data_IF_634749771825
#
_entry.id   IF_634749771825
#
_cell.length_a   1.000
_cell.length_b   1.000
_cell.length_c   1.000
_cell.angle_alpha   90.00
_cell.angle_beta   90.00
_cell.angle_gamma   90.00
#
_symmetry.space_group_name_H-M   'P 1'
#
loop_
_entity.id
_entity.type
_entity.pdbx_description
1 polymer ?
#
# COMPACT_ATOMS: atom_id res chain seq x y z
N UNK A 1 4.60 -14.18 -38.86
CA UNK A 1 4.16 -14.60 -37.70
C UNK A 1 5.29 -14.43 -36.68
N UNK A 2 5.00 -13.45 -36.06
CA UNK A 2 6.26 -13.08 -34.79
C UNK A 2 5.57 -14.30 -33.27
N UNK A 3 6.43 -14.24 -33.20
CA UNK A 3 6.39 -15.35 -31.69
C UNK A 3 6.94 -14.42 -30.59
N UNK A 4 5.62 -13.93 -29.73
CA UNK A 4 5.79 -13.23 -28.68
C UNK A 4 6.81 -13.64 -27.62
N UNK A 5 7.84 -13.25 -27.69
CA UNK A 5 8.58 -14.13 -26.03
C UNK A 5 7.81 -13.59 -24.81
N UNK A 6 7.29 -14.57 -23.80
CA UNK A 6 7.04 -14.00 -22.83
C UNK A 6 7.79 -13.00 -21.54
N UNK A 7 7.27 -12.61 -21.19
CA UNK A 7 8.19 -11.42 -20.43
C UNK A 7 8.80 -12.16 -19.11
N UNK A 8 9.91 -12.33 -19.13
CA UNK A 8 10.84 -13.40 -17.69
C UNK A 8 10.40 -12.70 -16.22
N UNK A 9 9.73 -13.74 -15.58
CA UNK A 9 9.02 -12.78 -14.49
C UNK A 9 10.01 -13.50 -13.38
N UNK A 10 11.51 -12.72 -13.09
CA UNK A 10 12.21 -12.72 -12.07
C UNK A 10 11.78 -12.59 -10.80
N UNK A 11 11.80 -13.68 -10.51
CA UNK A 11 11.08 -13.84 -8.36
C UNK A 11 11.73 -12.99 -7.92
N UNK A 12 11.36 -11.88 -6.99
CA UNK A 12 12.59 -11.38 -6.14
C UNK A 12 13.39 -12.27 -5.47
N UNK A 13 13.18 -13.68 -5.23
CA UNK A 13 14.44 -14.49 -4.57
C UNK A 13 15.16 -14.94 -5.60
N UNK A 14 14.80 -14.72 -7.25
CA UNK A 14 16.33 -14.97 -7.91
C UNK A 14 16.67 -13.91 -8.19
N UNK A 15 16.47 -12.59 -8.31
CA UNK A 15 17.46 -11.30 -7.99
C UNK A 15 18.06 -11.39 -6.69
N UNK A 16 17.70 -11.89 -5.82
CA UNK A 16 18.55 -12.27 -3.96
C UNK A 16 19.65 -13.18 -4.40
N UNK A 17 19.74 -13.58 -5.27
CA UNK A 17 20.58 -15.02 -5.27
C UNK A 17 21.77 -14.25 -6.17
N UNK A 18 21.49 -13.35 -7.12
CA UNK A 18 21.97 -12.59 -8.17
C UNK A 18 23.36 -11.71 -7.25
N UNK A 19 23.25 -11.12 -5.84
CA UNK A 19 23.95 -10.53 -4.75
C UNK A 19 24.60 -10.84 -4.04
N UNK A 20 26.14 -11.34 -4.43
CA UNK A 20 27.12 -12.27 -3.47
C UNK A 20 28.04 -10.77 -3.21
N UNK A 21 27.63 -10.36 -1.71
CA UNK A 21 29.14 -9.30 -1.48
C UNK A 21 30.00 -10.28 -1.22
N UNK A 22 31.32 -9.65 -1.51
CA UNK A 22 32.88 -10.70 -0.63
C UNK A 22 32.63 -10.59 0.83
N UNK A 23 32.72 -11.67 1.85
CA UNK A 23 32.51 -11.48 2.86
C UNK A 23 34.33 -11.58 3.14
N UNK A 24 34.81 -10.83 3.89
CA UNK A 24 36.20 -10.70 4.83
C UNK A 24 35.96 -12.33 5.33
N UNK A 25 37.04 -13.67 5.23
CA UNK A 25 37.14 -14.40 6.20
C UNK A 25 37.48 -14.05 7.34
N UNK A 26 36.62 -14.13 8.59
CA UNK A 26 37.26 -14.34 9.68
C UNK A 26 36.89 -15.35 10.49
N UNK A 27 38.06 -15.91 11.30
CA UNK A 27 38.09 -17.28 12.04
C UNK A 27 37.22 -17.04 13.32
N UNK A 28 36.57 -18.21 13.39
CA UNK A 28 35.77 -18.70 14.28
C UNK A 28 36.61 -19.04 15.91
N UNK A 29 36.01 -18.37 16.76
CA UNK A 29 35.88 -18.79 18.44
C UNK A 29 35.10 -18.87 18.70
N UNK A 30 34.54 -20.59 19.15
CA UNK A 30 33.49 -21.22 19.78
C UNK A 30 33.72 -20.46 21.52
N UNK A 31 32.64 -20.07 21.95
CA UNK A 31 32.68 -19.66 23.17
C UNK A 31 31.21 -19.91 23.74
N UNK A 32 31.01 -21.10 24.45
CA UNK A 32 29.64 -21.56 25.61
C UNK A 32 29.50 -20.78 26.00
N UNK A 33 27.84 -19.80 26.27
CA UNK A 33 27.38 -18.88 27.24
C UNK A 33 26.06 -19.12 26.63
N UNK A 34 24.76 -19.86 27.59
CA UNK A 34 23.49 -19.46 27.40
C UNK A 34 23.12 -18.07 27.26
N UNK A 35 22.04 -18.09 26.32
CA UNK A 35 21.47 -16.84 26.32
C UNK A 35 20.35 -16.11 27.04
N UNK A 36 20.95 -15.08 28.09
CA UNK A 36 20.00 -14.24 28.60
C UNK A 36 19.29 -13.41 27.36
N UNK A 37 18.08 -13.73 27.47
CA UNK A 37 17.43 -12.91 26.32
C UNK A 37 17.30 -11.37 27.13
N UNK A 38 17.43 -10.57 26.36
CA UNK A 38 17.45 -9.17 26.40
C UNK A 38 17.12 -8.97 25.50
N UNK A 39 15.71 -8.47 26.03
CA UNK A 39 14.67 -8.15 25.32
C UNK A 39 15.44 -6.23 24.82
N UNK A 40 16.18 -6.56 23.57
CA UNK A 40 16.18 -5.02 23.26
C UNK A 40 15.19 -4.37 23.14
N UNK A 41 15.35 -3.26 23.70
CA UNK A 41 14.58 -1.95 23.66
C UNK A 41 15.35 -0.93 22.56
N UNK A 42 15.42 -1.50 21.52
CA UNK A 42 16.20 -1.26 20.03
C UNK A 42 15.00 -1.03 19.47
N UNK A 43 14.20 -0.23 18.76
CA UNK A 43 13.22 -0.59 17.41
C UNK A 43 13.99 -0.89 16.16
N UNK A 44 13.41 -1.84 15.72
CA UNK A 44 13.71 -2.74 14.70
C UNK A 44 14.31 -1.76 13.39
N UNK A 45 15.33 -2.24 12.75
CA UNK A 45 15.51 -1.35 11.45
C UNK A 45 14.82 -0.77 10.95
N UNK A 46 13.89 -1.72 10.13
CA UNK A 46 12.58 -1.66 9.86
C UNK A 46 11.69 -0.60 9.93
N UNK A 47 11.06 -0.35 11.82
CA UNK A 47 10.87 0.86 12.27
C UNK A 47 11.47 2.17 12.36
N UNK A 48 12.89 2.37 12.20
CA UNK A 48 13.81 3.11 11.65
C UNK A 48 13.55 4.00 10.42
N UNK A 49 12.96 2.58 9.32
CA UNK A 49 12.85 3.63 7.62
C UNK A 49 11.30 3.83 7.66
N UNK A 50 10.17 3.02 9.04
CA UNK A 50 9.31 3.91 8.81
C UNK A 50 8.69 5.45 9.34
N UNK A 51 9.35 5.27 10.29
CA UNK A 51 9.87 6.56 11.56
C UNK A 51 10.25 7.86 10.55
N UNK A 52 11.20 7.88 9.80
CA UNK A 52 12.05 8.29 8.95
C UNK A 52 11.16 8.72 7.65
N UNK A 53 10.24 7.53 7.38
CA UNK A 53 9.32 7.85 6.21
C UNK A 53 8.33 8.83 6.49
N UNK A 54 7.74 8.77 7.21
CA UNK A 54 6.90 9.53 8.40
C UNK A 54 7.23 11.05 8.65
N UNK A 55 8.55 11.32 9.04
CA UNK A 55 9.10 12.61 9.49
C UNK A 55 9.40 13.14 8.32
N UNK A 56 10.06 12.76 7.06
CA UNK A 56 10.13 13.00 5.96
C UNK A 56 8.90 13.63 4.96
N UNK A 57 7.71 12.53 5.40
CA UNK A 57 6.26 13.27 4.45
C UNK A 57 5.67 14.24 5.18
N UNK A 58 6.05 14.17 6.85
CA UNK A 58 5.48 15.53 7.83
C UNK A 58 5.89 16.84 7.27
N UNK A 59 7.40 16.47 6.75
CA UNK A 59 8.49 17.93 6.90
C UNK A 59 8.39 18.30 5.42
N UNK A 60 8.37 17.58 4.31
CA UNK A 60 8.67 17.93 2.87
C UNK A 60 7.60 18.15 1.93
N UNK A 61 6.53 17.07 2.32
CA UNK A 61 5.66 17.35 1.68
C UNK A 61 3.96 18.48 2.17
N UNK A 62 3.36 18.55 1.25
CA UNK A 62 2.45 20.04 1.39
C UNK A 62 1.03 19.12 2.25
N UNK A 63 0.70 18.07 2.01
CA UNK A 63 0.22 16.63 2.79
C UNK A 63 0.30 15.41 2.25
N UNK A 64 0.09 14.62 3.00
CA UNK A 64 0.10 12.65 2.68
C UNK A 64 -0.74 12.24 3.74
N UNK A 65 -0.96 11.13 3.82
CA UNK A 65 -1.74 10.74 4.50
C UNK A 65 -1.14 8.54 3.87
N UNK A 66 -0.89 7.57 5.19
CA UNK A 66 -0.73 6.60 5.28
C UNK A 66 -2.18 5.33 5.14
N UNK A 67 -2.13 5.24 3.69
CA UNK A 67 -3.79 4.39 3.74
C UNK A 67 -3.91 3.34 4.08
N UNK A 68 -3.25 2.53 4.67
CA UNK A 68 -3.12 0.84 5.01
C UNK A 68 -2.56 0.67 5.88
N UNK A 69 -2.93 -0.67 6.58
CA UNK A 69 -1.37 -1.45 7.17
C UNK A 69 -0.85 -0.66 8.30
N UNK A 70 -1.50 0.32 9.19
CA UNK A 70 -1.01 1.63 10.13
C UNK A 70 -1.30 0.87 11.48
N UNK A 71 -1.99 0.44 11.75
CA UNK A 71 -2.27 -0.30 13.18
C UNK A 71 -1.28 -0.59 14.31
N UNK A 72 0.17 -0.86 13.83
CA UNK A 72 0.80 -0.87 14.82
C UNK A 72 2.16 -0.54 14.18
N UNK A 73 1.88 0.30 13.22
CA UNK A 73 2.94 1.41 12.72
C UNK A 73 3.26 2.47 13.67
N UNK A 74 4.84 2.84 14.60
CA UNK A 74 6.49 2.47 13.14
C UNK A 74 6.46 1.37 13.65
N UNK A 75 6.31 0.70 14.95
CA UNK A 75 6.60 -0.80 15.67
C UNK A 75 7.15 -1.79 14.49
N UNK A 76 6.24 -2.08 13.87
CA UNK A 76 5.56 -3.24 12.97
C UNK A 76 4.70 -2.78 11.82
N UNK A 77 5.01 -3.61 10.87
CA UNK A 77 3.95 -3.57 9.41
C UNK A 77 4.38 -4.78 8.79
N UNK A 78 2.92 -5.35 8.35
CA UNK A 78 2.77 -6.48 7.71
C UNK A 78 3.08 -6.94 6.26
N UNK A 79 3.25 -5.72 5.11
CA UNK A 79 3.04 -5.75 3.80
C UNK A 79 4.01 -4.25 3.73
N UNK A 80 2.78 -3.62 2.47
CA UNK A 80 3.82 -2.94 1.55
C UNK A 80 3.31 -1.36 2.65
N UNK A 81 3.69 -0.55 2.47
CA UNK A 81 3.74 1.01 3.25
C UNK A 81 3.14 1.61 2.17
N UNK A 82 1.80 1.39 2.17
CA UNK A 82 0.83 2.36 1.16
C UNK A 82 0.71 4.05 1.46
N UNK A 83 0.89 4.97 0.56
CA UNK A 83 1.18 6.27 1.37
C UNK A 83 0.65 7.33 0.27
N UNK A 84 -0.25 8.33 0.50
CA UNK A 84 -0.82 8.90 -0.94
C UNK A 84 -0.10 10.20 -0.50
N UNK A 85 0.27 11.30 -1.13
CA UNK A 85 0.60 12.67 -1.27
C UNK A 85 0.10 13.24 -2.55
N UNK A 86 0.26 14.86 -2.13
CA UNK A 86 -0.55 15.96 -2.49
C UNK A 86 0.58 15.39 -4.06
N UNK A 87 -0.32 16.08 -5.59
CA UNK A 87 -0.28 15.70 -6.92
C UNK A 87 1.32 16.69 -6.80
N UNK A 88 1.31 17.90 -6.37
CA UNK A 88 2.56 18.43 -6.32
C UNK A 88 3.78 17.83 -5.99
N UNK A 89 4.17 16.97 -4.68
CA UNK A 89 4.66 16.46 -3.92
C UNK A 89 5.05 14.92 -4.69
N UNK A 90 4.44 14.72 -5.59
CA UNK A 90 4.77 13.27 -5.85
C UNK A 90 5.86 13.09 -6.80
N UNK A 91 6.21 14.03 -7.66
CA UNK A 91 7.38 13.51 -8.38
C UNK A 91 8.54 14.00 -7.55
N UNK A 92 8.50 14.38 -6.46
CA UNK A 92 9.39 14.48 -5.32
C UNK A 92 9.78 13.25 -4.44
N UNK A 93 8.80 12.27 -4.15
CA UNK A 93 9.28 11.27 -3.86
C UNK A 93 9.96 10.41 -4.28
N UNK A 94 10.42 10.04 -5.36
CA UNK A 94 11.62 9.06 -5.26
C UNK A 94 12.89 10.15 -4.92
N UNK A 95 13.19 11.13 -5.03
CA UNK A 95 14.28 11.79 -4.03
C UNK A 95 14.16 11.66 -3.10
N UNK A 96 13.07 11.62 -2.12
CA UNK A 96 12.69 11.46 -0.60
C UNK A 96 12.82 10.35 -0.16
N UNK A 97 12.88 8.80 -0.89
CA UNK A 97 13.33 7.47 -0.80
C UNK A 97 14.65 7.28 -0.94
N UNK A 98 15.19 8.25 -1.74
CA UNK A 98 16.98 7.61 -1.87
C UNK A 98 17.55 8.19 -0.25
N UNK A 99 17.02 9.49 -0.29
CA UNK A 99 17.49 10.00 1.14
C UNK A 99 17.41 9.25 2.45
N UNK A 100 16.08 8.84 2.38
CA UNK A 100 15.83 7.72 3.79
C UNK A 100 16.60 6.27 3.67
N UNK A 101 16.91 5.95 2.27
CA UNK A 101 18.39 4.79 2.01
C UNK A 101 19.04 5.43 2.79
N UNK A 102 19.45 6.28 1.80
CA UNK A 102 21.06 6.71 2.47
C UNK A 102 21.38 6.99 4.04
N UNK A 103 20.24 7.70 4.98
CA UNK A 103 20.06 8.07 6.27
C UNK A 103 20.14 6.67 7.09
N UNK A 104 19.34 5.40 6.41
CA UNK A 104 19.25 4.27 7.16
C UNK A 104 20.42 3.20 7.01
N UNK A 105 21.22 3.70 5.84
CA UNK A 105 22.05 2.69 5.20
C UNK A 105 21.56 1.56 4.41
N UNK A 106 20.30 1.68 3.98
CA UNK A 106 18.89 1.13 3.20
C UNK A 106 19.89 0.80 1.99
N UNK A 107 19.81 -0.07 1.07
CA UNK A 107 19.94 -0.18 -0.57
C UNK A 107 18.56 0.47 -0.84
N UNK A 108 18.11 1.47 -1.82
CA UNK A 108 17.12 1.12 -2.85
C UNK A 108 17.46 0.33 -4.04
N UNK A 109 16.65 -0.77 -3.92
CA UNK A 109 17.15 -1.72 -4.74
C UNK A 109 16.08 -1.72 -6.30
N UNK A 110 14.90 -0.86 -6.13
CA UNK A 110 13.94 -1.12 -6.89
C UNK A 110 13.17 0.18 -7.08
N UNK A 111 12.96 1.19 -7.75
CA UNK A 111 11.94 2.21 -7.71
C UNK A 111 11.06 1.97 -8.70
N UNK A 112 9.59 1.23 -9.46
CA UNK A 112 8.64 0.76 -10.42
C UNK A 112 7.58 2.40 -10.37
N UNK A 113 7.35 2.67 -11.40
CA UNK A 113 6.27 3.38 -11.94
C UNK A 113 5.36 1.94 -12.06
N UNK A 114 4.04 2.25 -11.59
CA UNK A 114 3.21 0.78 -12.33
C UNK A 114 1.47 1.81 -12.90
N UNK A 115 1.34 2.65 -12.22
CA UNK A 115 0.30 3.86 -12.54
C UNK A 115 0.82 5.21 -13.15
N UNK A 116 0.75 6.32 -13.30
CA UNK A 116 1.18 7.12 -13.79
C UNK A 116 1.39 8.28 -12.38
N UNK A 117 0.44 7.66 -11.42
CA UNK A 117 -0.01 8.57 -10.30
C UNK A 117 0.65 7.60 -8.90
N UNK A 118 1.26 6.39 -9.54
CA UNK A 118 1.99 5.45 -8.61
C UNK A 118 2.96 5.02 -8.66
N UNK A 119 3.49 3.91 -7.57
CA UNK A 119 5.43 4.21 -7.90
C UNK A 119 5.74 3.21 -6.64
N UNK A 120 5.97 2.32 -6.69
CA UNK A 120 6.58 1.26 -5.61
C UNK A 120 7.91 1.35 -5.79
N UNK A 121 8.56 1.06 -4.44
CA UNK A 121 9.56 1.15 -3.84
C UNK A 121 10.07 -0.38 -3.14
N UNK A 122 11.81 -0.67 -3.54
CA UNK A 122 12.08 -1.75 -2.84
C UNK A 122 13.45 -1.15 -1.69
N UNK A 123 13.56 -1.03 -0.40
CA UNK A 123 14.51 -0.56 -0.01
C UNK A 123 14.89 -2.29 0.95
N UNK A 124 16.25 -2.66 0.47
CA UNK A 124 16.96 -3.89 1.00
C UNK A 124 17.55 -3.09 2.45
N UNK A 125 17.44 -3.61 3.56
CA UNK A 125 18.46 -3.67 4.78
C UNK A 125 18.77 -4.78 5.18
N UNK A 126 20.28 -4.98 5.07
CA UNK A 126 21.16 -6.28 5.77
C UNK A 126 21.42 -5.78 7.09
N UNK A 127 21.20 -6.85 7.88
CA UNK A 127 21.83 -7.03 9.27
C UNK A 127 22.55 -8.36 8.99
N UNK A 128 24.04 -8.61 9.34
CA UNK A 128 25.20 -9.38 9.56
C UNK A 128 24.67 -10.87 8.50
N UNK A 129 23.39 -11.48 8.96
CA UNK A 129 23.03 -12.28 8.06
C UNK A 129 21.87 -12.65 7.09
N UNK A 130 20.99 -11.69 7.43
CA UNK A 130 19.78 -11.52 7.39
C UNK A 130 19.00 -10.47 6.65
N UNK A 131 19.09 -10.45 5.11
CA UNK A 131 18.21 -9.30 3.91
C UNK A 131 16.74 -9.01 4.38
N UNK A 132 16.29 -7.85 5.34
CA UNK A 132 15.00 -7.53 5.43
C UNK A 132 14.42 -6.48 3.72
N UNK A 133 13.30 -6.63 3.76
CA UNK A 133 13.00 -5.61 2.78
C UNK A 133 11.47 -4.82 3.34
N UNK A 134 11.58 -3.72 2.82
CA UNK A 134 10.67 -2.23 3.47
C UNK A 134 10.34 -2.07 1.99
N UNK A 135 9.01 -1.74 2.03
CA UNK A 135 8.61 -1.52 0.69
C UNK A 135 7.28 -0.39 0.51
N UNK A 136 8.11 0.90 0.92
CA UNK A 136 7.08 1.91 0.07
C UNK A 136 6.35 2.27 -1.21
N UNK A 137 5.11 2.46 -1.37
CA UNK A 137 4.09 2.68 -2.07
C UNK A 137 3.93 3.63 -1.95
N UNK A 138 4.19 4.34 -3.20
CA UNK A 138 3.74 6.05 -2.93
C UNK A 138 1.99 6.27 -4.53
N UNK A 139 1.37 7.00 -4.02
CA UNK A 139 0.24 7.63 -4.84
C UNK A 139 0.25 9.22 -5.11
N UNK A 140 -0.26 9.29 -5.65
CA UNK A 140 -0.92 10.53 -5.63
C UNK A 140 -2.42 10.79 -6.64
N UNK A 141 -2.87 9.86 -6.62
CA UNK A 141 -4.47 9.81 -6.70
C UNK A 141 -4.91 7.99 -6.78
N UNK A 142 -5.72 7.26 -6.01
CA UNK A 142 -6.32 5.96 -5.94
C UNK A 142 -5.84 5.38 -7.97
N UNK A 143 -5.38 5.08 -8.30
CA UNK A 143 -5.56 4.35 -9.81
C UNK A 143 -5.72 2.96 -9.94
N UNK A 144 -6.56 2.51 -10.62
CA UNK A 144 -6.24 0.97 -11.10
C UNK A 144 -6.53 0.73 -12.96
N UNK A 145 -5.43 0.11 -13.50
CA UNK A 145 -6.16 -0.14 -15.11
C UNK A 145 -6.32 0.92 -15.49
N UNK A 146 -5.69 2.14 -15.30
CA UNK A 146 -5.93 3.76 -15.69
C UNK A 146 -7.25 3.94 -15.24
N UNK A 147 -8.02 3.67 -14.42
CA UNK A 147 -9.17 4.17 -14.08
C UNK A 147 -8.93 4.86 -13.00
N UNK A 148 -9.19 6.24 -12.75
CA UNK A 148 -9.18 6.94 -11.04
C UNK A 148 -10.48 6.52 -10.21
N UNK A 149 -10.19 6.02 -9.29
CA UNK A 149 -11.12 5.91 -8.02
C UNK A 149 -11.11 7.03 -7.20
N UNK A 150 -10.17 7.20 -6.70
CA UNK A 150 -10.03 8.36 -5.76
C UNK A 150 -8.97 9.55 -5.87
N UNK A 151 -9.54 10.47 -5.57
CA UNK A 151 -8.81 11.75 -5.65
C UNK A 151 -7.85 11.97 -4.61
N UNK A 152 -6.29 12.21 -4.97
CA UNK A 152 -5.57 12.88 -3.94
C UNK A 152 -6.23 14.06 -2.63
N UNK A 153 -6.73 14.64 -3.33
CA UNK A 153 -7.05 15.80 -3.10
C UNK A 153 -8.25 15.88 -1.97
N UNK A 154 -9.24 15.01 -2.41
CA UNK A 154 -10.32 14.06 -1.73
C UNK A 154 -10.02 13.75 -0.44
N UNK A 155 -9.22 13.04 -0.73
CA UNK A 155 -8.52 12.07 0.45
C UNK A 155 -7.67 12.82 1.56
N UNK A 156 -7.11 13.60 1.25
CA UNK A 156 -6.14 14.42 1.81
C UNK A 156 -6.73 15.41 2.81
N UNK A 157 -7.85 15.93 1.93
CA UNK A 157 -8.29 16.82 2.71
C UNK A 157 -9.24 16.27 3.96
N UNK A 158 -9.69 15.51 3.91
CA UNK A 158 -10.45 14.20 5.09
C UNK A 158 -9.53 13.90 5.63
N UNK A 159 -8.53 13.52 5.77
CA UNK A 159 -7.38 12.86 6.91
C UNK A 159 -7.35 13.30 8.13
N UNK A 160 -7.19 12.57 8.93
CA UNK A 160 -7.48 12.72 10.57
C UNK A 160 -6.00 11.66 10.63
N UNK A 161 -5.59 12.48 12.23
CA UNK A 161 -4.76 12.42 12.33
C UNK A 161 -4.81 11.21 13.33
N UNK A 162 -3.60 9.60 13.30
CA UNK A 162 -3.71 8.93 13.88
C UNK A 162 -2.88 8.98 15.56
N UNK A 163 -3.00 8.47 16.33
CA UNK A 163 -2.42 8.07 17.82
C UNK A 163 -1.25 8.27 18.12
N UNK A 164 -0.39 7.10 16.77
CA UNK A 164 1.02 6.93 16.42
C UNK A 164 1.35 8.25 15.77
N UNK A 165 0.98 9.57 15.02
CA UNK A 165 1.99 10.37 15.11
C UNK A 165 2.04 10.57 13.93
N UNK A 166 0.71 10.54 13.01
CA UNK A 166 1.10 10.62 11.40
C UNK A 166 -0.78 10.48 10.85
N UNK A 167 -0.90 10.89 9.88
CA UNK A 167 -1.55 11.13 9.13
C UNK A 167 -2.43 10.25 8.48
N UNK A 168 -3.45 9.37 8.46
CA UNK A 168 -4.64 8.66 7.91
C UNK A 168 -6.01 9.12 7.14
N UNK A 169 -6.44 8.36 5.96
CA UNK A 169 -7.87 9.17 5.68
C UNK A 169 -8.65 9.04 6.80
N UNK A 170 -9.76 9.43 5.94
CA UNK A 170 -11.02 9.54 7.50
C UNK A 170 -11.70 8.06 6.66
N UNK A 171 -12.52 7.48 8.03
CA UNK A 171 -13.11 6.50 7.99
C UNK A 171 -13.82 5.58 6.40
N UNK A 172 -14.90 7.10 6.12
CA UNK A 172 -15.41 6.84 5.02
C UNK A 172 -14.28 6.60 3.68
N UNK A 173 -13.33 7.11 3.77
CA UNK A 173 -12.42 7.42 2.82
C UNK A 173 -11.73 5.93 2.54
N UNK A 174 -10.93 5.46 3.67
CA UNK A 174 -10.13 4.62 3.65
C UNK A 174 -11.21 2.90 3.85
N UNK A 175 -12.18 3.11 3.95
CA UNK A 175 -13.49 2.18 3.75
C UNK A 175 -13.47 1.61 2.12
N UNK A 176 -13.58 2.90 1.53
CA UNK A 176 -14.17 2.77 0.06
C UNK A 176 -12.74 2.50 -0.74
N UNK A 177 -11.46 3.03 -0.19
CA UNK A 177 -10.53 2.67 -1.07
C UNK A 177 -10.21 1.18 -0.77
N UNK A 178 -10.39 1.04 0.09
CA UNK A 178 -9.88 -0.71 0.68
C UNK A 178 -10.68 -1.83 0.31
N UNK A 179 -12.11 -1.48 0.19
CA UNK A 179 -13.02 -2.14 -0.56
C UNK A 179 -13.14 -2.08 -2.40
N UNK A 180 -12.65 -1.07 -2.58
CA UNK A 180 -12.30 -1.36 -4.48
C UNK A 180 -11.36 -1.91 -4.69
N UNK A 181 -10.00 -1.63 -3.70
CA UNK A 181 -8.71 -2.48 -3.61
C UNK A 181 -8.75 -4.19 -3.71
N UNK A 182 -9.93 -4.62 -2.72
CA UNK A 182 -10.01 -5.69 -2.95
C UNK A 182 -10.65 -6.25 -3.67
N UNK A 183 -11.44 -5.92 -4.21
CA UNK A 183 -12.45 -6.13 -4.89
C UNK A 183 -11.74 -6.43 -6.25
N UNK A 184 -11.09 -5.28 -6.68
CA UNK A 184 -10.10 -5.22 -7.96
C UNK A 184 -8.99 -6.38 -7.96
N UNK A 185 -8.57 -6.62 -6.86
CA UNK A 185 -7.52 -7.84 -7.10
C UNK A 185 -8.01 -9.01 -6.69
N UNK A 186 -9.25 -9.19 -6.60
CA UNK A 186 -10.24 -10.53 -6.65
C UNK A 186 -9.74 -11.78 -5.06
N UNK A 187 -9.30 -10.72 -4.27
CA UNK A 187 -8.66 -11.21 -3.21
C UNK A 187 -8.97 -10.99 -1.51
N UNK A 188 -10.32 -10.88 -1.83
CA UNK A 188 -11.38 -10.52 -0.75
C UNK A 188 -11.92 -11.43 0.51
N UNK A 189 -11.48 -11.04 1.91
CA UNK A 189 -11.82 -12.51 2.69
C UNK A 189 -12.63 -12.24 3.86
N UNK A 190 -12.81 -12.86 4.89
CA UNK A 190 -13.57 -12.57 6.15
C UNK A 190 -12.49 -11.45 6.70
N UNK A 191 -11.47 -11.64 6.87
CA UNK A 191 -10.71 -11.00 7.72
C UNK A 191 -10.70 -8.87 7.05
N UNK A 192 -10.64 -9.05 5.98
CA UNK A 192 -10.95 -7.85 5.02
C UNK A 192 -12.62 -7.39 5.40
N UNK A 193 -13.46 -7.99 5.74
CA UNK A 193 -14.65 -7.89 5.80
C UNK A 193 -15.07 -7.43 7.29
N UNK A 194 -14.01 -8.02 8.43
CA UNK A 194 -14.05 -6.96 9.59
C UNK A 194 -13.34 -5.90 9.76
N UNK A 195 -12.46 -5.54 8.46
CA UNK A 195 -11.34 -4.02 8.89
C UNK A 195 -12.71 -3.60 8.46
N UNK A 196 -13.42 -3.45 7.06
CA UNK A 196 -14.67 -2.74 6.65
C UNK A 196 -15.33 -2.91 7.80
N UNK A 197 -15.98 -4.01 7.84
CA UNK A 197 -17.11 -3.53 9.51
C UNK A 197 -16.74 -2.40 10.70
N UNK A 198 -15.53 -2.40 10.74
CA UNK A 198 -14.48 -1.56 11.93
C UNK A 198 -15.03 -0.05 11.04
N UNK A 199 -14.47 0.20 10.28
CA UNK A 199 -14.34 1.43 9.17
C UNK A 199 -15.82 2.09 9.58
N UNK A 200 -16.86 1.22 8.86
CA UNK A 200 -18.11 1.47 8.75
C UNK A 200 -18.64 1.65 10.05
N UNK A 201 -18.48 1.16 11.30
CA UNK A 201 -19.02 1.69 12.36
C UNK A 201 -18.61 2.58 12.81
N UNK A 202 -17.53 3.01 12.69
CA UNK A 202 -17.17 4.43 12.97
C UNK A 202 -17.70 5.47 12.12
N UNK A 203 -18.43 5.93 10.66
CA UNK A 203 -19.22 6.77 9.91
C UNK A 203 -19.88 6.00 8.70
N UNK A 204 -20.79 5.58 9.52
CA UNK A 204 -21.91 4.65 8.65
C UNK A 204 -22.39 5.62 7.29
N UNK A 205 -23.23 6.79 7.83
CA UNK A 205 -23.06 8.13 6.94
C UNK A 205 -22.35 7.77 6.06
N UNK A 206 -21.02 8.64 5.96
CA UNK A 206 -20.07 8.59 5.02
C UNK A 206 -19.87 7.95 4.38
N UNK A 207 -19.64 6.49 5.11
CA UNK A 207 -19.95 5.58 3.63
C UNK A 207 -20.80 5.17 3.13
N UNK A 208 -21.89 5.24 3.75
CA UNK A 208 -23.17 5.22 2.54
C UNK A 208 -23.26 5.63 1.35
N UNK A 209 -22.42 7.21 1.74
CA UNK A 209 -22.32 8.43 0.49
C UNK A 209 -21.19 7.85 -0.15
N UNK A 210 -20.17 7.27 0.23
CA UNK A 210 -19.28 6.86 -0.47
C UNK A 210 -19.43 5.80 -1.58
N UNK A 211 -20.38 4.71 -0.95
CA UNK A 211 -20.74 3.65 -1.94
C UNK A 211 -21.87 4.54 -3.12
N UNK A 212 -22.52 5.38 -2.51
CA UNK A 212 -23.12 5.74 -3.80
C UNK A 212 -22.63 6.07 -5.09
N UNK A 213 -21.36 6.86 -4.86
CA UNK A 213 -20.06 7.18 -5.91
C UNK A 213 -20.01 5.80 -6.92
N UNK A 214 -20.04 4.51 -6.24
CA UNK A 214 -19.22 3.07 -7.06
C UNK A 214 -20.22 2.47 -7.53
N UNK A 215 -21.17 2.17 -6.88
CA UNK A 215 -22.38 0.50 -7.03
C UNK A 215 -23.41 1.16 -7.51
N UNK A 216 -24.27 0.30 -7.73
CA UNK A 216 -25.73 0.92 -8.13
C UNK A 216 -26.70 0.37 -6.79
N UNK A 217 -27.88 0.69 -6.63
CA UNK A 217 -28.64 1.04 -5.73
C UNK A 217 -28.94 -0.44 -5.07
N UNK A 218 -28.99 -1.86 -5.38
CA UNK A 218 -28.81 -3.04 -5.11
C UNK A 218 -27.62 -3.46 -4.47
N UNK A 219 -26.69 -2.93 -4.91
CA UNK A 219 -25.19 -3.02 -4.39
C UNK A 219 -24.73 -2.20 -3.17
N UNK A 220 -25.18 -0.98 -3.16
CA UNK A 220 -25.02 -0.39 -2.05
C UNK A 220 -25.54 -0.77 -1.31
N UNK A 221 -27.03 -1.27 -1.09
CA UNK A 221 -27.97 -1.67 0.18
C UNK A 221 -27.36 -2.98 0.22
N UNK A 222 -27.02 -4.01 -0.47
CA UNK A 222 -25.97 -5.58 0.05
C UNK A 222 -25.13 -5.04 0.80
N UNK A 223 -23.86 -3.90 0.22
CA UNK A 223 -22.90 -3.39 0.60
C UNK A 223 -22.64 -3.00 2.62
N UNK A 224 -24.18 -2.40 2.28
CA UNK A 224 -24.20 -1.78 3.83
C UNK A 224 -24.60 -2.39 4.75
N UNK A 225 -25.55 -3.44 4.18
CA UNK A 225 -26.06 -4.18 5.14
C UNK A 225 -24.68 -5.34 5.56
N UNK A 226 -24.02 -5.74 4.61
CA UNK A 226 -22.87 -6.62 5.10
C UNK A 226 -22.43 -5.81 6.15
N UNK A 227 -21.66 -4.32 6.14
CA UNK A 227 -20.92 -3.83 6.81
C UNK A 227 -21.19 -3.75 8.33
N UNK A 228 -22.98 -3.39 7.87
CA UNK A 228 -23.87 -3.45 9.60
C UNK A 228 -23.45 -4.59 10.36
N UNK A 229 -23.55 -5.38 9.72
CA UNK A 229 -24.09 -6.80 10.27
C UNK A 229 -22.68 -7.90 10.54
N UNK A 230 -21.22 -7.16 9.72
CA UNK A 230 -20.22 -7.72 9.77
C UNK A 230 -20.36 -9.40 8.65
N UNK A 231 -21.29 -9.74 8.58
CA UNK A 231 -21.39 -10.57 7.33
C UNK A 231 -21.02 -10.00 6.12
N UNK A 232 -19.63 -10.84 5.50
CA UNK A 232 -19.24 -11.03 4.57
C UNK A 232 -19.05 -11.93 2.97
N UNK A 233 -20.04 -12.56 3.39
CA UNK A 233 -20.16 -13.92 2.95
C UNK A 233 -20.62 -13.64 1.05
N UNK A 234 -21.75 -13.32 1.19
CA UNK A 234 -22.60 -12.91 -0.22
C UNK A 234 -21.23 -12.32 -0.98
N UNK A 235 -20.43 -11.07 -0.54
CA UNK A 235 -18.85 -10.67 -1.38
C UNK A 235 -18.06 -11.24 -1.84
N UNK A 236 -17.55 -12.13 -0.80
CA UNK A 236 -16.87 -13.51 -0.95
C UNK A 236 -16.81 -14.58 -2.21
N UNK A 237 -18.54 -15.02 -2.05
CA UNK A 237 -18.88 -15.90 -3.06
C UNK A 237 -18.99 -15.11 -4.65
N UNK A 238 -19.57 -13.83 -4.39
CA UNK A 238 -19.92 -13.00 -5.79
C UNK A 238 -19.26 -12.14 -5.74
N UNK A 239 -17.79 -11.73 -6.00
CA UNK A 239 -17.09 -11.10 -5.71
C UNK A 239 -17.13 -10.79 -7.50
N UNK A 240 -17.15 -11.60 -8.54
CA UNK A 240 -17.30 -11.33 -9.63
C UNK A 240 -18.50 -10.41 -10.43
N UNK A 241 -19.63 -10.28 -9.27
CA UNK A 241 -20.64 -9.46 -9.82
C UNK A 241 -20.63 -8.23 -9.28
N UNK A 242 -19.93 -8.27 -8.33
CA UNK A 242 -19.66 -6.62 -7.18
C UNK A 242 -18.84 -6.35 -7.98
N UNK A 243 -17.29 -6.62 -8.69
CA UNK A 243 -16.46 -6.27 -9.92
C UNK A 243 -17.34 -5.51 -10.85
N UNK A 244 -18.36 -6.23 -11.42
CA UNK A 244 -18.53 -6.16 -12.45
C UNK A 244 -19.51 -4.97 -12.31
N UNK A 245 -20.68 -4.63 -11.52
CA UNK A 245 -21.48 -3.70 -10.77
C UNK A 245 -20.51 -2.09 -11.06
N UNK A 246 -19.60 -2.42 -10.33
CA UNK A 246 -18.56 -1.47 -10.10
C UNK A 246 -18.11 -0.74 -11.26
N UNK A 247 -17.48 -1.49 -12.51
CA UNK A 247 -16.69 -1.40 -13.66
C UNK A 247 -18.16 -0.75 -14.26
N UNK A 248 -19.32 -1.38 -14.34
CA UNK A 248 -20.16 -0.63 -15.22
C UNK A 248 -20.59 0.85 -14.39
N UNK A 249 -21.48 0.51 -13.16
CA UNK A 249 -21.91 1.99 -12.89
C UNK A 249 -20.55 3.42 -12.85
N UNK A 250 -19.21 2.85 -13.01
CA UNK A 250 -18.10 4.03 -12.91
C UNK A 250 -17.76 4.51 -14.18
N UNK A 251 -18.51 3.40 -15.37
CA UNK A 251 -17.61 3.41 -16.96
C UNK A 251 -17.72 4.80 -17.06
N UNK A 252 -17.97 5.77 -16.95
CA UNK A 252 -17.98 7.20 -17.55
C UNK A 252 -16.52 7.22 -16.83
N UNK A 253 -16.17 7.10 -15.39
CA UNK A 253 -14.64 7.63 -14.96
C UNK A 253 -13.82 6.99 -15.56
N UNK A 254 -13.79 6.02 -17.32
CA UNK A 254 -12.60 5.92 -17.95
C UNK A 254 -12.39 7.05 -18.28
N UNK A 255 -10.96 7.31 -18.59
CA UNK A 255 -10.25 7.87 -19.55
C UNK A 255 -10.06 9.65 -18.89
N UNK A 256 -9.84 10.00 -18.00
CA UNK A 256 -9.33 11.75 -17.83
C UNK A 256 -7.82 11.37 -18.53
N UNK A 257 -7.26 10.68 -18.64
CA UNK A 257 -6.55 10.62 -19.48
C UNK A 257 -5.85 9.24 -20.36
N UNK A 258 -5.75 9.45 -21.43
CA UNK A 258 -5.70 8.08 -22.12
C UNK A 258 -4.43 7.50 -22.07
N UNK A 259 -3.49 8.09 -22.16
CA UNK A 259 -1.51 7.65 -21.65
C UNK A 259 -1.75 6.86 -20.42
N UNK A 260 -2.53 6.64 -19.05
CA UNK A 260 -2.31 5.74 -18.66
C UNK A 260 -2.53 4.60 -18.96
N UNK A 261 -3.51 4.17 -19.64
CA UNK A 261 -3.72 3.05 -20.49
C UNK A 261 -2.90 2.43 -20.86
N UNK A 262 -1.82 3.40 -22.06
CA UNK A 262 -1.30 2.66 -23.00
C UNK A 262 -0.04 2.62 -21.82
N UNK A 263 0.20 3.06 -21.12
CA UNK A 263 1.58 3.04 -20.63
C UNK A 263 2.12 1.42 -19.54
N UNK A 264 0.65 0.50 -19.53
CA UNK A 264 0.74 -0.68 -19.43
C UNK A 264 1.00 -1.35 -20.60
N UNK A 265 0.48 -1.26 -21.87
CA UNK A 265 0.45 -2.30 -22.88
C UNK A 265 1.23 -1.96 -23.24
N UNK A 266 2.80 -1.23 -22.94
CA UNK A 266 3.72 -1.12 -23.46
C UNK A 266 4.99 -1.83 -22.61
N UNK A 267 4.46 -1.89 -21.41
CA UNK A 267 5.45 -3.00 -20.64
C UNK A 267 5.37 -4.51 -20.80
#
# INVERSE_FOLDING_TARGET
>A
MLTLSNPINISVVDLLLMWRPSLPKNKTRSLHSSPLTVSSTFPSIQSNVVRLLIGKLEHECKAYCILTGYDRMPESFESDIDFMVDRQDFERVPALIEQIAKATGSRLFQSRPYEVSARAYILALQNDTKITLVQPDSSSDYRHYGRLWLRADEVLTARRWHPNGFWIPSASHEFIYYLIKRINKGDFTQHHGKRLSRLYAEDPESCKRQLTRFWSKRYQFELTEMAASCRWESLIHDLAQFRKDLLHHTAERLFEKPSSYWMRLIK
#
